data_IF_440097882325
#
_entry.id   IF_440097882325
#
_cell.length_a   1.000
_cell.length_b   1.000
_cell.length_c   1.000
_cell.angle_alpha   90.00
_cell.angle_beta   90.00
_cell.angle_gamma   90.00
#
_symmetry.space_group_name_H-M   'P 1'
#
loop_
_entity.id
_entity.type
_entity.pdbx_description
1 polymer ?
#
# COMPACT_ATOMS: atom_id res chain seq x y z
N UNK A 1 20.44 -25.77 -34.66
CA UNK A 1 19.13 -25.22 -36.10
C UNK A 1 17.88 -24.62 -34.97
N UNK A 2 17.38 -23.67 -35.17
CA UNK A 2 16.77 -23.05 -35.87
C UNK A 2 16.92 -21.51 -34.54
N UNK A 3 17.37 -20.35 -34.53
CA UNK A 3 17.19 -19.11 -34.24
C UNK A 3 16.19 -18.91 -35.05
N UNK A 4 14.92 -18.27 -34.63
CA UNK A 4 13.94 -17.17 -35.53
C UNK A 4 13.88 -16.26 -34.29
N UNK A 5 14.02 -15.14 -33.85
CA UNK A 5 13.05 -14.49 -32.88
C UNK A 5 13.78 -12.74 -33.35
N UNK A 6 14.69 -12.31 -33.76
CA UNK A 6 14.47 -11.23 -34.27
C UNK A 6 14.27 -10.11 -35.47
N UNK A 7 13.49 -11.62 -36.10
CA UNK A 7 12.58 -10.93 -37.36
C UNK A 7 11.37 -10.41 -36.67
N UNK A 8 10.77 -10.69 -36.15
CA UNK A 8 9.44 -9.81 -35.50
C UNK A 8 8.97 -8.63 -35.04
N UNK A 9 10.18 -7.91 -34.01
CA UNK A 9 10.62 -6.32 -33.57
C UNK A 9 10.41 -5.45 -34.79
N UNK A 10 11.62 -5.93 -35.28
CA UNK A 10 11.48 -4.61 -36.65
C UNK A 10 10.03 -4.60 -37.60
N UNK A 11 8.91 -5.38 -37.68
CA UNK A 11 7.69 -5.63 -38.59
C UNK A 11 6.87 -4.40 -37.84
N UNK A 12 7.32 -4.96 -36.40
CA UNK A 12 6.06 -3.71 -35.81
C UNK A 12 6.47 -2.17 -35.55
N UNK A 13 7.73 -1.93 -36.24
CA UNK A 13 7.84 -0.55 -35.86
C UNK A 13 7.08 0.65 -36.25
N UNK A 14 5.89 0.13 -37.28
CA UNK A 14 4.89 1.26 -37.93
C UNK A 14 3.81 0.55 -36.82
N UNK A 15 3.36 -0.34 -35.51
CA UNK A 15 3.04 -0.47 -34.51
C UNK A 15 3.53 -0.12 -33.36
N UNK A 16 3.23 1.04 -32.93
CA UNK A 16 3.82 1.57 -31.58
C UNK A 16 3.44 0.74 -30.18
N UNK A 17 1.86 0.41 -30.33
CA UNK A 17 0.97 0.19 -29.27
C UNK A 17 1.62 -1.68 -29.08
N UNK A 18 1.42 -1.77 -30.25
CA UNK A 18 1.56 -3.94 -30.96
C UNK A 18 3.41 -4.10 -30.32
N UNK A 19 4.10 -2.96 -30.45
CA UNK A 19 5.85 -2.82 -30.71
C UNK A 19 5.62 -3.11 -28.55
N UNK A 20 4.92 -2.34 -27.96
CA UNK A 20 4.84 -1.86 -26.81
C UNK A 20 4.55 -3.56 -26.10
N UNK A 21 3.43 -4.01 -26.16
CA UNK A 21 2.81 -5.72 -25.96
C UNK A 21 3.77 -6.11 -26.25
N UNK A 22 4.80 -6.36 -27.38
CA UNK A 22 5.61 -7.26 -27.38
C UNK A 22 6.72 -7.25 -26.53
N UNK A 23 7.38 -6.08 -26.02
CA UNK A 23 8.16 -5.98 -25.08
C UNK A 23 7.86 -6.15 -23.61
N UNK A 24 6.99 -5.95 -23.44
CA UNK A 24 6.41 -5.96 -22.31
C UNK A 24 5.77 -7.76 -22.02
N UNK A 25 5.54 -8.49 -22.81
CA UNK A 25 5.51 -9.78 -22.72
C UNK A 25 6.89 -10.27 -22.45
N UNK A 26 7.54 -9.90 -23.69
CA UNK A 26 9.05 -10.38 -23.80
C UNK A 26 9.67 -10.08 -22.28
N UNK A 27 9.30 -8.85 -21.69
CA UNK A 27 10.08 -8.10 -20.50
C UNK A 27 9.48 -9.09 -19.69
N UNK A 28 8.71 -9.54 -19.29
CA UNK A 28 7.50 -10.44 -18.61
C UNK A 28 8.86 -12.22 -18.61
N UNK A 29 8.85 -12.38 -19.93
CA UNK A 29 8.86 -13.67 -20.71
C UNK A 29 10.52 -13.84 -19.65
N UNK A 30 11.85 -12.51 -19.90
CA UNK A 30 12.79 -12.77 -19.56
C UNK A 30 12.95 -12.81 -18.07
N UNK A 31 12.12 -11.40 -17.41
CA UNK A 31 12.01 -11.48 -16.15
C UNK A 31 11.90 -13.11 -15.44
N UNK A 32 11.29 -13.96 -15.69
CA UNK A 32 10.55 -14.93 -15.51
C UNK A 32 12.12 -16.08 -16.29
N UNK A 33 13.02 -15.93 -16.89
CA UNK A 33 13.63 -16.85 -17.30
C UNK A 33 15.05 -16.14 -16.83
N UNK A 34 15.72 -15.22 -16.05
CA UNK A 34 16.80 -14.55 -15.26
C UNK A 34 16.93 -14.78 -13.90
N UNK A 35 16.02 -15.66 -13.33
CA UNK A 35 16.19 -16.55 -12.25
C UNK A 35 16.44 -17.98 -12.42
N UNK A 36 17.39 -18.50 -12.49
CA UNK A 36 16.91 -19.65 -12.05
C UNK A 36 17.88 -20.22 -10.68
N UNK A 37 16.22 -21.19 -10.76
CA UNK A 37 15.85 -22.26 -9.35
C UNK A 37 14.94 -21.53 -8.55
N UNK A 38 14.01 -19.97 -9.09
CA UNK A 38 13.18 -19.85 -8.55
C UNK A 38 11.82 -19.68 -9.17
N UNK A 39 11.67 -20.55 -10.04
CA UNK A 39 10.53 -20.84 -11.08
C UNK A 39 9.22 -20.81 -10.52
N UNK A 40 8.42 -20.00 -10.40
CA UNK A 40 7.07 -20.62 -9.61
C UNK A 40 6.63 -19.97 -7.87
N UNK A 41 8.09 -19.28 -7.94
CA UNK A 41 7.39 -17.93 -6.34
C UNK A 41 6.46 -16.66 -7.09
N UNK A 42 5.13 -16.68 -6.45
CA UNK A 42 4.50 -15.58 -6.78
C UNK A 42 5.27 -14.31 -6.36
N UNK A 43 5.35 -13.44 -6.40
CA UNK A 43 6.24 -12.38 -5.83
C UNK A 43 4.85 -11.23 -5.57
N UNK A 44 4.87 -10.93 -4.16
CA UNK A 44 3.95 -10.03 -3.58
C UNK A 44 4.76 -8.51 -3.48
N UNK A 45 4.03 -7.86 -3.57
CA UNK A 45 4.38 -6.31 -3.51
C UNK A 45 3.57 -5.47 -2.78
N UNK A 46 4.30 -4.80 -1.60
CA UNK A 46 3.41 -3.74 -1.18
C UNK A 46 3.59 -2.80 -0.42
N UNK A 47 3.34 -1.28 0.04
CA UNK A 47 4.38 -0.34 0.25
C UNK A 47 4.44 -0.75 2.33
N UNK A 48 5.49 -0.44 2.59
CA UNK A 48 5.78 -0.53 4.00
C UNK A 48 5.77 0.73 4.28
N UNK A 49 5.05 0.79 5.79
CA UNK A 49 5.07 1.68 6.87
C UNK A 49 4.95 1.51 8.11
N UNK A 50 4.97 2.04 9.05
CA UNK A 50 5.50 2.40 10.36
C UNK A 50 4.36 3.34 10.85
N UNK A 51 3.64 2.58 12.53
CA UNK A 51 3.03 2.98 12.96
C UNK A 51 3.37 3.06 14.63
N UNK A 52 3.56 4.01 15.43
CA UNK A 52 3.91 3.56 16.40
C UNK A 52 5.89 2.94 16.51
N UNK A 53 6.06 1.72 17.51
CA UNK A 53 7.23 1.13 16.76
C UNK A 53 7.21 -0.02 16.06
N UNK A 54 5.98 -0.44 15.53
CA UNK A 54 5.87 -1.26 14.99
C UNK A 54 5.56 -1.22 13.22
N UNK A 55 6.22 -2.03 12.48
CA UNK A 55 6.12 -2.23 11.17
C UNK A 55 5.05 -2.87 10.59
N UNK A 56 4.57 -2.55 9.49
CA UNK A 56 3.44 -3.19 8.88
C UNK A 56 3.72 -3.02 7.29
N UNK A 57 2.84 -3.91 6.49
CA UNK A 57 3.22 -3.67 4.66
C UNK A 57 1.66 -3.79 4.17
N UNK A 58 0.90 -3.11 3.71
CA UNK A 58 0.36 -2.90 2.93
C UNK A 58 -0.03 -3.12 1.20
N UNK A 59 -1.21 -4.32 0.91
CA UNK A 59 -0.76 -5.08 -0.26
C UNK A 59 -0.97 -3.35 -1.61
N UNK A 60 0.26 -3.59 -2.44
CA UNK A 60 0.27 -2.32 -3.52
C UNK A 60 -0.67 -1.68 -3.99
N UNK A 61 -2.31 -2.57 -4.14
CA UNK A 61 -3.18 -2.37 -5.06
C UNK A 61 -3.72 -1.58 -4.25
N UNK A 62 -3.94 -1.67 -2.85
CA UNK A 62 -4.77 -1.01 -2.15
C UNK A 62 -4.32 0.32 -1.63
N UNK A 63 -3.43 0.81 -2.30
CA UNK A 63 -2.70 2.15 -2.01
C UNK A 63 -3.01 2.96 -3.22
N UNK A 64 -3.36 4.07 -3.81
CA UNK A 64 -3.46 4.58 -4.97
C UNK A 64 -2.11 5.40 -4.74
N UNK A 65 -1.74 6.05 -3.74
CA UNK A 65 -0.50 6.90 -3.89
C UNK A 65 -0.45 7.34 -2.54
N UNK A 66 1.30 8.07 -2.48
CA UNK A 66 2.00 7.85 -1.08
C UNK A 66 1.89 9.99 -1.43
N UNK A 67 1.76 10.80 -0.34
CA UNK A 67 1.92 11.86 -0.01
C UNK A 67 2.41 12.82 0.92
N UNK A 68 3.05 13.59 0.73
CA UNK A 68 3.68 14.35 2.59
C UNK A 68 2.14 14.47 2.73
N UNK A 69 1.97 14.93 4.00
CA UNK A 69 1.03 15.48 4.70
C UNK A 69 1.26 16.76 4.58
N UNK A 70 -0.54 17.18 4.10
CA UNK A 70 -0.46 18.27 3.45
C UNK A 70 -0.70 19.07 4.87
N UNK A 71 0.16 20.70 4.55
CA UNK A 71 0.05 21.39 5.42
C UNK A 71 -1.15 22.22 5.98
N UNK A 72 -1.80 22.33 4.82
CA UNK A 72 -2.95 23.18 5.49
C UNK A 72 -4.12 22.38 5.16
N UNK A 73 -4.59 21.86 6.54
CA UNK A 73 -5.91 20.31 6.71
C UNK A 73 -6.77 21.57 7.56
N UNK A 74 -8.41 21.64 7.17
CA UNK A 74 -9.27 22.51 7.55
C UNK A 74 -10.00 20.93 8.22
N UNK A 75 -9.75 21.23 9.64
CA UNK A 75 -11.29 20.40 10.47
C UNK A 75 -12.04 20.91 9.92
N UNK A 76 -12.83 19.27 10.45
CA UNK A 76 -14.21 19.82 10.07
C UNK A 76 -15.16 18.90 12.05
N UNK A 77 -16.11 20.20 12.26
CA UNK A 77 -16.57 20.15 13.04
C UNK A 77 -17.66 18.66 13.87
N UNK A 78 -17.58 18.65 14.96
CA UNK A 78 -18.37 17.57 15.06
C UNK A 78 -18.11 16.07 14.58
N UNK A 79 -16.43 16.13 14.17
CA UNK A 79 -16.04 14.85 13.71
C UNK A 79 -14.82 14.46 14.83
N UNK A 80 -14.82 12.63 14.38
CA UNK A 80 -13.85 12.22 16.09
C UNK A 80 -12.96 12.96 16.02
N UNK A 81 -11.70 12.75 16.89
CA UNK A 81 -10.64 13.24 17.08
C UNK A 81 -9.44 12.36 16.50
N UNK A 82 -9.93 11.22 15.67
CA UNK A 82 -8.83 11.02 14.86
C UNK A 82 -9.07 11.09 13.20
N UNK A 83 -9.95 12.65 13.13
CA UNK A 83 -10.57 12.42 11.82
C UNK A 83 -9.41 14.19 11.81
N UNK A 84 -8.16 14.25 11.26
CA UNK A 84 -7.87 15.26 11.51
C UNK A 84 -8.52 16.47 10.45
N UNK A 85 -8.91 16.02 9.46
CA UNK A 85 -9.72 17.11 8.87
C UNK A 85 -9.70 16.66 7.27
N UNK A 86 -9.94 17.93 6.42
CA UNK A 86 -9.92 17.70 4.73
C UNK A 86 -8.70 18.74 3.92
N UNK A 87 -8.54 18.35 3.48
CA UNK A 87 -8.04 19.25 2.61
C UNK A 87 -7.29 19.07 1.18
N UNK A 88 -7.20 20.15 0.41
CA UNK A 88 -7.38 19.92 -1.54
C UNK A 88 -6.25 19.23 -1.61
N UNK A 89 -6.03 18.34 -2.45
CA UNK A 89 -4.99 17.21 -2.72
C UNK A 89 -5.57 17.32 -4.29
N UNK A 90 -4.37 18.03 -5.45
CA UNK A 90 -4.74 18.06 -6.57
C UNK A 90 -5.88 18.72 -7.32
N UNK A 91 -6.83 19.30 -6.38
CA UNK A 91 -7.84 20.25 -7.09
C UNK A 91 -9.54 19.21 -6.16
N UNK A 92 -8.98 17.87 -6.02
CA UNK A 92 -9.81 17.02 -4.69
C UNK A 92 -9.65 17.02 -3.38
N UNK A 93 -10.98 17.42 -2.68
CA UNK A 93 -10.71 16.92 -1.16
C UNK A 93 -10.97 15.86 -0.92
N UNK A 94 -10.06 15.57 -0.23
CA UNK A 94 -9.47 14.34 0.70
C UNK A 94 -9.20 14.38 2.38
N UNK A 95 -10.21 13.53 2.85
CA UNK A 95 -10.67 13.47 4.15
C UNK A 95 -9.06 12.74 5.00
N UNK A 96 -8.75 13.31 6.22
CA UNK A 96 -7.25 12.90 6.46
C UNK A 96 -7.67 12.38 7.78
N UNK A 97 -6.72 11.10 8.24
CA UNK A 97 -7.15 10.52 9.47
C UNK A 97 -6.22 10.17 9.51
N UNK A 98 -6.05 10.33 11.19
CA UNK A 98 -4.48 9.93 12.18
C UNK A 98 -4.89 8.29 12.28
N UNK A 99 -4.10 6.94 11.76
CA UNK A 99 -4.65 5.65 11.74
C UNK A 99 -4.00 5.57 12.87
N UNK A 100 -2.98 5.97 13.86
CA UNK A 100 -2.43 5.49 15.09
C UNK A 100 -3.50 6.43 16.62
N UNK A 101 -4.39 7.07 16.11
CA UNK A 101 -5.11 8.13 16.94
C UNK A 101 -6.34 6.86 16.89
N UNK A 102 -6.88 6.73 15.47
CA UNK A 102 -8.19 5.81 15.16
C UNK A 102 -7.76 4.38 15.78
N UNK A 103 -6.49 3.61 16.21
CA UNK A 103 -6.55 2.45 16.59
C UNK A 103 -6.00 2.70 18.18
N UNK A 104 -6.39 3.36 18.86
CA UNK A 104 -6.32 4.31 20.07
C UNK A 104 -4.53 4.00 20.78
N UNK A 105 -3.76 4.44 19.95
CA UNK A 105 -2.88 4.64 20.38
C UNK A 105 -2.02 5.49 20.25
N UNK A 106 -2.64 6.99 20.18
CA UNK A 106 -2.33 7.97 20.45
C UNK A 106 -2.03 8.57 19.20
N UNK A 107 -2.01 9.80 19.81
CA UNK A 107 -2.02 11.05 18.09
C UNK A 107 -0.59 10.52 17.43
N UNK A 108 -0.39 10.60 16.04
CA UNK A 108 0.71 10.15 15.43
C UNK A 108 0.93 11.41 14.38
N UNK A 109 1.53 10.53 13.21
CA UNK A 109 2.16 11.88 12.40
C UNK A 109 2.26 13.95 12.04
N UNK A 110 3.28 13.70 13.59
CA UNK A 110 3.48 15.22 13.94
C UNK A 110 5.03 15.13 13.42
N UNK A 111 5.63 14.14 13.10
CA UNK A 111 7.11 14.38 12.54
C UNK A 111 7.42 14.66 11.15
N UNK A 112 8.52 15.51 10.88
CA UNK A 112 8.60 14.72 9.46
C UNK A 112 8.89 13.84 8.52
N UNK A 113 8.60 12.48 8.89
CA UNK A 113 8.41 11.40 8.23
C UNK A 113 7.27 11.43 8.03
N UNK A 114 6.12 11.55 8.90
CA UNK A 114 4.85 11.32 8.87
C UNK A 114 4.75 11.22 6.62
N UNK A 115 3.67 10.45 6.40
CA UNK A 115 3.26 10.55 5.51
C UNK A 115 1.47 10.19 5.18
N UNK A 116 0.86 10.66 3.89
CA UNK A 116 -0.61 10.56 3.74
C UNK A 116 -0.77 9.18 3.18
N UNK A 117 -0.73 7.59 3.51
CA UNK A 117 -1.11 7.10 2.29
C UNK A 117 -2.69 7.05 1.26
N UNK A 118 -2.91 7.38 0.47
CA UNK A 118 -3.79 7.90 0.28
C UNK A 118 -4.69 6.45 -0.58
N UNK A 119 -5.60 5.63 -0.17
CA UNK A 119 -6.21 4.61 -0.47
C UNK A 119 -6.95 4.66 -1.36
N UNK A 120 -6.60 3.19 -2.28
CA UNK A 120 -7.11 3.22 -3.42
C UNK A 120 -8.49 2.80 -3.38
N UNK A 121 -9.96 3.52 -3.19
CA UNK A 121 -10.75 3.34 -3.23
C UNK A 121 -11.97 4.32 -3.92
N UNK A 122 -12.50 4.38 -5.17
CA UNK A 122 -13.69 5.56 -5.45
C UNK A 122 -14.73 5.69 -4.55
N UNK A 123 -15.27 5.31 -3.72
CA UNK A 123 -16.33 4.66 -2.52
C UNK A 123 -16.16 5.97 -1.11
N UNK A 124 -14.55 5.46 -0.91
CA UNK A 124 -14.09 6.37 0.18
C UNK A 124 -12.80 6.85 0.26
N UNK A 125 -12.32 7.51 -0.90
CA UNK A 125 -11.69 8.25 -0.49
C UNK A 125 -10.93 9.30 0.43
N UNK A 126 -9.63 8.32 1.01
CA UNK A 126 -9.04 8.80 2.30
C UNK A 126 -7.43 8.83 2.18
N UNK A 127 -7.21 9.88 3.25
CA UNK A 127 -5.70 9.61 3.37
C UNK A 127 -5.30 8.97 4.70
N UNK A 128 -4.57 8.19 4.97
CA UNK A 128 -4.39 7.62 6.37
C UNK A 128 -2.99 7.92 6.60
N UNK A 129 -2.75 8.98 7.91
CA UNK A 129 -1.51 9.33 8.25
C UNK A 129 -0.86 8.42 8.89
N UNK A 130 0.42 8.14 8.63
CA UNK A 130 1.17 6.81 9.06
C UNK A 130 2.76 7.60 9.56
N UNK A 131 3.35 6.93 10.44
CA UNK A 131 4.93 7.70 11.23
C UNK A 131 5.68 7.51 10.25
N UNK A 132 5.80 6.56 9.47
CA UNK A 132 6.93 6.96 8.45
C UNK A 132 6.49 5.82 6.94
N UNK A 133 6.79 5.69 5.86
CA UNK A 133 6.86 5.13 4.41
C UNK A 133 7.78 4.45 4.29
N UNK A 134 8.34 3.29 4.07
CA UNK A 134 9.49 2.74 3.49
C UNK A 134 10.04 2.88 2.31
N UNK A 135 8.80 2.68 1.82
CA UNK A 135 8.62 2.62 0.00
C UNK A 135 8.37 1.19 0.03
N UNK A 136 8.15 0.74 -1.44
CA UNK A 136 7.96 -0.86 -1.64
C UNK A 136 8.54 -1.77 -1.10
N UNK A 137 7.65 -2.83 -0.47
CA UNK A 137 8.56 -3.96 -0.49
C UNK A 137 8.01 -5.65 -1.09
N UNK A 138 9.42 -6.45 -1.30
CA UNK A 138 8.74 -7.47 -2.24
C UNK A 138 9.14 -8.40 -1.41
N UNK A 139 7.86 -9.64 -1.64
CA UNK A 139 8.30 -10.82 -0.68
C UNK A 139 7.34 -12.01 -1.73
N UNK A 140 7.84 -13.07 -0.76
CA UNK A 140 7.86 -13.95 -1.50
C UNK A 140 6.62 -15.23 -1.18
N UNK A 141 5.29 -15.72 -1.54
CA UNK A 141 4.89 -17.17 -1.31
C UNK A 141 5.28 -17.85 -0.26
N UNK A 142 6.30 -17.67 0.13
CA UNK A 142 6.94 -19.29 1.05
C UNK A 142 7.29 -17.98 2.31
N UNK A 143 7.55 -16.90 2.48
CA UNK A 143 7.13 -16.33 3.78
C UNK A 143 5.96 -15.70 4.01
N UNK A 144 4.82 -16.36 3.58
CA UNK A 144 3.55 -15.75 3.85
C UNK A 144 3.05 -16.54 5.29
N UNK A 145 2.43 -16.30 5.87
CA UNK A 145 2.48 -17.11 6.89
C UNK A 145 0.50 -16.24 7.31
N UNK A 146 -0.54 -17.19 7.49
CA UNK A 146 -2.07 -16.52 7.57
C UNK A 146 -1.98 -16.45 9.34
N UNK A 147 -0.74 -16.55 10.09
CA UNK A 147 -0.64 -15.44 11.26
C UNK A 147 -0.54 -14.40 11.40
N UNK A 148 -1.34 -13.72 11.96
CA UNK A 148 -1.21 -11.96 12.33
C UNK A 148 -0.56 -12.42 13.54
N UNK A 149 0.44 -11.93 13.81
CA UNK A 149 0.82 -11.30 15.27
C UNK A 149 0.45 -10.54 15.92
N UNK A 150 0.09 -10.49 17.46
CA UNK A 150 -0.47 -9.57 18.20
C UNK A 150 0.42 -8.42 18.25
N UNK A 151 -0.29 -7.15 18.12
CA UNK A 151 0.15 -5.51 17.35
C UNK A 151 -0.04 -4.48 19.08
N UNK A 152 1.15 -3.82 19.56
CA UNK A 152 1.12 -3.45 20.67
C UNK A 152 -0.26 -1.83 20.35
N UNK A 153 -0.21 -1.15 19.05
CA UNK A 153 -1.01 -0.63 18.60
C UNK A 153 -2.65 -0.85 18.40
N UNK A 154 -2.69 -1.72 18.72
CA UNK A 154 -4.34 -2.64 18.62
C UNK A 154 -4.36 -2.34 16.98
N UNK A 155 -3.91 -3.04 15.96
CA UNK A 155 -4.09 -3.18 14.49
C UNK A 155 -4.50 -4.48 14.17
N UNK A 156 -4.82 -5.41 15.18
CA UNK A 156 -5.11 -7.29 15.26
C UNK A 156 -6.30 -7.39 14.06
N UNK A 157 -7.31 -6.70 14.28
CA UNK A 157 -8.44 -6.75 13.75
C UNK A 157 -8.29 -6.75 11.97
N UNK A 158 -7.71 -6.08 11.77
CA UNK A 158 -7.25 -5.24 10.38
C UNK A 158 -5.95 -5.85 9.82
N UNK A 159 -5.57 -7.12 9.94
CA UNK A 159 -4.52 -7.79 10.16
C UNK A 159 -5.01 -9.05 9.22
N UNK A 160 -4.44 -8.78 8.07
CA UNK A 160 -4.56 -10.47 6.93
C UNK A 160 -3.27 -11.65 6.48
N UNK A 161 -2.56 -11.41 7.84
CA UNK A 161 -1.59 -12.34 8.07
C UNK A 161 0.23 -11.44 7.71
N UNK A 162 1.18 -12.05 7.75
CA UNK A 162 2.03 -11.28 7.94
C UNK A 162 3.05 -12.25 7.00
N UNK A 163 4.35 -11.45 6.88
CA UNK A 163 5.45 -11.96 6.14
C UNK A 163 6.71 -12.34 7.22
N UNK A 164 6.87 -13.41 6.81
CA UNK A 164 8.41 -13.34 7.97
C UNK A 164 9.82 -13.81 6.86
N UNK A 165 10.62 -12.56 6.82
CA UNK A 165 12.29 -12.46 6.29
C UNK A 165 13.25 -11.88 7.17
N UNK A 166 14.11 -12.54 7.19
CA UNK A 166 15.43 -12.69 8.05
C UNK A 166 15.10 -12.06 9.48
N UNK A 167 14.87 -13.03 9.94
CA UNK A 167 14.05 -12.87 11.51
C UNK A 167 12.89 -11.83 11.47
N UNK A 168 12.41 -10.84 10.69
CA UNK A 168 11.74 -9.59 10.73
C UNK A 168 10.75 -10.35 10.42
N UNK A 169 9.15 -9.99 11.10
CA UNK A 169 8.00 -9.99 10.92
C UNK A 169 7.46 -9.05 10.22
N UNK A 170 6.78 -8.80 9.24
CA UNK A 170 5.55 -7.75 8.71
C UNK A 170 4.66 -8.32 8.41
N UNK A 171 3.72 -7.71 9.56
CA UNK A 171 2.16 -7.80 9.86
C UNK A 171 1.33 -7.28 8.08
N UNK A 172 0.88 -7.95 7.32
CA UNK A 172 0.03 -7.60 6.46
C UNK A 172 -1.58 -6.75 7.30
N UNK A 173 -1.48 -5.26 6.77
CA UNK A 173 -2.66 -4.50 6.98
C UNK A 173 -3.54 -4.14 5.97
N UNK A 174 -4.82 -4.92 5.98
CA UNK A 174 -5.66 -4.94 5.26
C UNK A 174 -6.46 -3.16 5.30
N UNK A 175 -6.41 -2.62 4.18
CA UNK A 175 -7.31 -1.32 3.81
C UNK A 175 -8.59 -1.43 3.74
N UNK A 176 -8.59 -2.93 3.03
CA UNK A 176 -10.08 -3.50 2.51
C UNK A 176 -10.81 -3.53 4.12
N UNK A 177 -10.26 -4.01 5.17
CA UNK A 177 -11.03 -4.68 6.63
C UNK A 177 -11.32 -3.32 7.34
N UNK A 178 -10.06 -2.39 6.86
CA UNK A 178 -10.57 -0.93 7.35
C UNK A 178 -11.43 -0.23 7.27
N UNK A 179 -11.58 -0.09 6.12
CA UNK A 179 -13.02 0.75 5.49
C UNK A 179 -14.06 -0.54 5.81
N UNK A 180 -14.00 -1.30 5.73
CA UNK A 180 -15.81 -1.77 6.04
C UNK A 180 -15.93 -1.78 7.41
N UNK A 181 -14.86 -1.49 8.69
CA UNK A 181 -15.25 -1.56 9.62
C UNK A 181 -16.09 -0.01 10.46
N UNK A 182 -17.55 -0.39 10.99
CA UNK A 182 -18.51 0.15 11.30
C UNK A 182 -17.67 1.69 12.05
N UNK A 183 -17.00 1.42 13.58
CA UNK A 183 -16.32 2.31 13.79
C UNK A 183 -15.12 3.93 12.86
N UNK A 184 -14.71 2.85 11.96
CA UNK A 184 -14.03 4.07 10.71
C UNK A 184 -15.09 4.81 9.93
N UNK A 185 -16.40 3.87 9.94
CA UNK A 185 -17.06 4.54 8.34
C UNK A 185 -17.89 5.66 9.50
N UNK A 186 -17.78 5.64 10.90
CA UNK A 186 -19.10 6.67 11.79
C UNK A 186 -17.82 7.64 11.98
N UNK A 187 -17.18 8.47 11.79
CA UNK A 187 -16.48 9.34 11.55
C UNK A 187 -16.91 10.86 12.49
N UNK A 188 -17.86 10.95 12.80
CA UNK A 188 -18.81 12.09 13.10
C UNK A 188 -18.90 11.55 14.91
N UNK A 189 -18.71 12.36 15.89
CA UNK A 189 -18.94 12.11 17.15
C UNK A 189 -19.91 12.69 17.30
N UNK A 190 -20.85 11.42 18.52
CA UNK A 190 -21.94 11.09 19.16
C UNK A 190 -21.84 12.65 20.33
#
# INVERSE_FOLDING_TARGET
MAAPATSSLRALKEHPFELLRELERRSRAAAVGAHGDEAGLVEWVGVGFRLGPERFVVPRDQVREVLMVPAAITRVPGAKSWVRGVSNVRGHLLPLVDLREFLGSGVGGNERSARALVVNSSEFPVGLIVDEVFGFRRFVDRELSDEAPATVIRADRFLAGSFRRGGEVWPVFSLTLLLEARDFQRAAAE
#
